data_IF_156136336263
#
_entry.id   IF_156136336263
#
_cell.length_a   1.000
_cell.length_b   1.000
_cell.length_c   1.000
_cell.angle_alpha   90.00
_cell.angle_beta   90.00
_cell.angle_gamma   90.00
#
_symmetry.space_group_name_H-M   'P 1'
#
loop_
_entity.id
_entity.type
_entity.pdbx_description
1 polymer ?
#
# COMPACT_ATOMS: atom_id res chain seq x y z
N UNK A 1 31.71 7.74 39.61
CA UNK A 1 30.14 7.01 39.86
C UNK A 1 29.13 7.68 39.73
N UNK A 2 28.69 7.75 38.32
CA UNK A 2 27.63 8.92 38.41
C UNK A 2 26.34 7.90 37.92
N UNK A 3 26.00 7.04 37.92
CA UNK A 3 24.59 6.19 37.73
C UNK A 3 23.99 6.86 36.92
N UNK A 4 23.82 7.20 35.30
CA UNK A 4 22.28 8.21 35.03
C UNK A 4 21.54 6.66 34.41
N UNK A 5 20.58 6.68 35.80
CA UNK A 5 19.15 5.55 35.94
C UNK A 5 18.39 6.44 35.09
N UNK A 6 18.94 7.15 33.77
CA UNK A 6 17.48 7.82 32.45
C UNK A 6 17.31 6.56 31.45
N UNK A 7 17.96 5.54 31.33
CA UNK A 7 18.00 4.37 29.90
C UNK A 7 16.29 3.60 30.04
N UNK A 8 15.91 3.78 31.07
CA UNK A 8 14.77 2.51 30.97
C UNK A 8 13.34 2.84 31.07
N UNK A 9 13.19 4.45 31.08
CA UNK A 9 11.73 5.57 30.79
C UNK A 9 11.42 5.20 29.07
N UNK A 10 12.29 5.60 28.65
CA UNK A 10 12.41 5.60 26.93
C UNK A 10 11.52 4.49 26.37
N UNK A 11 11.60 3.61 27.05
CA UNK A 11 11.39 2.36 26.08
C UNK A 11 9.91 1.83 25.63
N UNK A 12 8.90 2.91 26.68
CA UNK A 12 7.48 2.70 26.71
C UNK A 12 6.74 4.12 26.09
N UNK A 13 7.57 4.86 25.09
CA UNK A 13 6.70 5.71 24.27
C UNK A 13 6.21 4.96 22.93
N UNK A 14 4.95 5.29 22.03
CA UNK A 14 5.02 4.49 20.95
C UNK A 14 5.82 5.53 19.55
N UNK A 15 7.31 5.84 19.90
CA UNK A 15 7.79 6.29 18.96
C UNK A 15 8.27 4.77 18.08
N UNK A 16 7.90 5.65 16.48
CA UNK A 16 8.35 4.74 15.70
C UNK A 16 9.80 4.55 15.40
N UNK A 17 9.87 3.17 16.45
CA UNK A 17 11.73 2.36 15.65
C UNK A 17 11.68 2.82 14.26
N UNK A 18 12.53 4.35 14.49
CA UNK A 18 13.28 4.83 13.06
C UNK A 18 14.70 4.34 13.36
N UNK A 19 15.13 3.57 11.94
CA UNK A 19 16.80 3.83 11.99
C UNK A 19 17.09 5.13 11.42
N UNK A 20 18.62 5.48 11.47
CA UNK A 20 18.72 6.54 10.67
C UNK A 20 19.81 6.20 9.73
N UNK A 21 20.13 6.88 8.01
CA UNK A 21 21.16 6.45 7.31
C UNK A 21 22.35 6.73 7.93
N UNK A 22 23.57 5.13 7.66
CA UNK A 22 24.56 5.47 7.46
C UNK A 22 25.81 5.95 6.99
N UNK A 23 25.64 7.27 7.29
CA UNK A 23 26.21 8.49 6.01
C UNK A 23 28.17 7.85 6.00
N UNK A 24 28.17 6.82 6.92
CA UNK A 24 29.94 6.31 6.98
C UNK A 24 29.70 5.45 6.02
N UNK A 25 28.68 4.69 5.45
CA UNK A 25 29.34 3.45 4.84
C UNK A 25 28.80 4.05 3.32
N UNK A 26 30.31 3.92 2.48
CA UNK A 26 30.25 3.79 1.34
C UNK A 26 29.51 3.61 0.09
N UNK A 27 29.12 2.74 0.26
CA UNK A 27 28.25 1.98 -0.42
C UNK A 27 27.10 2.34 -0.52
N UNK A 28 26.59 2.80 0.71
CA UNK A 28 25.04 3.59 0.67
C UNK A 28 25.25 4.84 0.18
N UNK A 29 26.52 5.45 0.52
CA UNK A 29 26.57 7.13 -0.22
C UNK A 29 26.82 6.90 -1.81
N UNK A 30 27.01 5.75 -2.10
CA UNK A 30 27.45 5.67 -3.80
C UNK A 30 26.08 5.28 -4.27
N UNK A 31 25.01 4.58 -3.78
CA UNK A 31 23.71 4.02 -4.21
C UNK A 31 22.88 5.42 -4.06
N UNK A 32 22.66 6.32 -3.01
CA UNK A 32 22.55 7.38 -2.52
C UNK A 32 22.65 8.70 -3.93
N UNK A 33 23.95 8.49 -4.24
CA UNK A 33 24.28 9.27 -5.29
C UNK A 33 23.39 9.20 -6.72
N UNK A 34 22.77 7.89 -6.75
CA UNK A 34 22.40 7.50 -8.01
C UNK A 34 20.80 7.21 -7.26
N UNK A 35 20.52 8.24 -6.58
CA UNK A 35 19.10 8.28 -5.84
C UNK A 35 18.65 7.27 -5.61
N UNK A 36 19.06 5.70 -5.49
CA UNK A 36 18.76 4.21 -4.64
C UNK A 36 18.91 4.11 -3.60
N UNK A 37 18.64 3.15 -2.41
CA UNK A 37 19.09 3.30 -1.43
C UNK A 37 18.43 3.70 -0.23
N UNK A 38 17.06 4.04 -0.51
CA UNK A 38 16.30 4.90 0.57
C UNK A 38 15.28 4.34 1.27
N UNK A 39 15.58 2.71 1.02
CA UNK A 39 14.82 1.38 1.88
C UNK A 39 16.02 1.06 2.61
N UNK A 40 17.02 1.71 2.98
CA UNK A 40 18.38 1.27 4.11
C UNK A 40 18.29 2.02 5.50
N UNK A 41 17.03 2.54 5.37
CA UNK A 41 17.20 3.77 7.10
C UNK A 41 15.41 3.49 7.19
N UNK A 42 14.82 4.40 7.78
CA UNK A 42 13.60 4.09 8.62
C UNK A 42 13.23 2.62 8.97
N UNK A 43 11.48 2.77 9.34
CA UNK A 43 10.50 1.78 9.94
C UNK A 43 11.78 0.37 9.03
N UNK A 44 11.83 -0.22 10.35
CA UNK A 44 12.08 -1.91 9.24
C UNK A 44 10.72 -2.42 8.79
N UNK A 45 10.56 -2.95 7.67
CA UNK A 45 9.55 -3.63 6.82
C UNK A 45 9.11 -4.62 7.23
N UNK A 46 9.95 -5.34 7.43
CA UNK A 46 9.51 -6.93 8.79
C UNK A 46 9.84 -6.51 10.13
N UNK A 47 8.81 -7.15 11.17
CA UNK A 47 7.48 -7.21 10.58
C UNK A 47 6.22 -6.05 10.83
N UNK A 48 6.97 -5.12 10.89
CA UNK A 48 5.60 -4.21 11.16
C UNK A 48 5.22 -3.60 10.16
N UNK A 49 5.24 -3.36 8.63
CA UNK A 49 4.67 -3.27 8.00
C UNK A 49 3.89 -4.55 7.16
N UNK A 50 4.83 -4.85 6.43
CA UNK A 50 5.06 -6.41 5.99
C UNK A 50 3.89 -7.46 6.47
N UNK A 51 3.98 -7.48 7.82
CA UNK A 51 2.97 -8.73 8.64
C UNK A 51 2.15 -7.95 9.20
N UNK A 52 2.05 -6.47 9.66
CA UNK A 52 1.32 -6.47 10.40
C UNK A 52 0.23 -4.66 9.64
N UNK A 53 0.84 -4.65 8.65
CA UNK A 53 0.02 -3.39 8.19
C UNK A 53 -0.31 -4.30 6.58
N UNK A 54 0.07 -5.13 6.19
CA UNK A 54 -0.21 -5.33 4.84
C UNK A 54 -1.46 -6.38 4.98
N UNK A 55 -1.80 -7.23 5.77
CA UNK A 55 -2.84 -8.04 6.29
C UNK A 55 -4.05 -7.48 6.52
N UNK A 56 -3.81 -5.73 7.19
CA UNK A 56 -4.96 -4.70 7.29
C UNK A 56 -5.34 -4.10 6.05
N UNK A 57 -4.88 -3.80 5.22
CA UNK A 57 -4.74 -3.66 4.00
C UNK A 57 -5.68 -4.37 2.52
N UNK A 58 -5.21 -5.43 2.75
CA UNK A 58 -5.74 -6.63 1.84
C UNK A 58 -6.98 -6.98 2.96
N UNK A 59 -7.28 -7.46 3.24
CA UNK A 59 -8.73 -7.25 4.06
C UNK A 59 -9.70 -5.78 3.71
N UNK A 60 -8.97 -4.64 4.22
CA UNK A 60 -9.53 -3.69 4.02
C UNK A 60 -10.45 -3.66 2.57
N UNK A 61 -9.23 -3.89 1.58
CA UNK A 61 -10.32 -3.79 0.17
C UNK A 61 -11.13 -5.13 -0.44
N UNK A 62 -10.50 -6.51 0.37
CA UNK A 62 -11.58 -7.19 0.13
C UNK A 62 -13.16 -7.00 0.86
N UNK A 63 -12.68 -6.49 1.80
CA UNK A 63 -14.32 -6.39 2.40
C UNK A 63 -15.34 -4.70 1.87
N UNK A 64 -14.32 -4.06 1.33
CA UNK A 64 -14.94 -3.17 0.23
C UNK A 64 -15.12 -3.39 -1.15
N UNK A 65 -14.26 -4.60 -1.81
CA UNK A 65 -15.18 -5.30 -2.72
C UNK A 65 -16.69 -5.88 -3.08
N UNK A 66 -16.25 -6.94 -1.65
CA UNK A 66 -17.53 -8.13 -1.36
C UNK A 66 -18.90 -6.83 -1.16
N UNK A 67 -18.33 -5.71 -0.27
CA UNK A 67 -18.86 -5.05 0.33
C UNK A 67 -20.11 -4.33 -0.47
N UNK A 68 -19.21 -3.66 -2.14
CA UNK A 68 -19.98 -3.30 -3.01
C UNK A 68 -21.10 -4.65 -4.11
N UNK A 69 -19.89 -5.50 -4.16
CA UNK A 69 -20.50 -6.62 -4.85
C UNK A 69 -22.47 -7.34 -3.98
N UNK A 70 -22.32 -6.99 -2.87
CA UNK A 70 -23.24 -7.78 -2.04
C UNK A 70 -24.31 -6.67 -2.34
N UNK A 71 -24.18 -4.97 -1.63
CA UNK A 71 -25.14 -3.59 -1.79
C UNK A 71 -25.52 -3.59 -3.59
N UNK A 72 -24.20 -3.86 -4.64
CA UNK A 72 -24.76 -3.60 -6.09
C UNK A 72 -24.35 -4.89 -6.79
N UNK A 73 -25.75 -5.64 -6.76
CA UNK A 73 -25.28 -6.75 -7.72
C UNK A 73 -25.06 -6.45 -9.30
N UNK A 74 -24.73 -7.11 -10.14
CA UNK A 74 -24.27 -6.95 -11.58
C UNK A 74 -25.83 -7.09 -12.23
N UNK A 75 -26.38 -6.44 -13.17
CA UNK A 75 -27.45 -6.92 -13.97
C UNK A 75 -26.82 -7.58 -14.85
N UNK A 76 -27.83 -8.73 -15.44
CA UNK A 76 -27.86 -9.78 -16.37
C UNK A 76 -29.10 -8.60 -17.74
N UNK A 77 -27.85 -8.80 -18.92
CA UNK A 77 -28.50 -7.91 -19.76
C UNK A 77 -29.42 -8.90 -20.69
N UNK A 78 -29.80 -8.43 -21.86
CA UNK A 78 -30.93 -9.28 -23.17
C UNK A 78 -29.85 -10.24 -23.75
N UNK A 79 -30.38 -10.90 -24.35
CA UNK A 79 -30.02 -12.24 -25.54
C UNK A 79 -29.00 -11.67 -26.49
N UNK A 80 -27.72 -11.73 -26.94
CA UNK A 80 -27.30 -10.80 -28.37
C UNK A 80 -28.17 -11.09 -29.39
N UNK A 81 -28.63 -10.32 -30.04
CA UNK A 81 -29.18 -10.63 -31.65
C UNK A 81 -28.50 -9.45 -32.61
N UNK A 82 -27.90 -10.39 -33.44
CA UNK A 82 -27.40 -9.81 -34.39
C UNK A 82 -27.88 -8.59 -35.32
N UNK A 83 -29.14 -9.01 -35.42
CA UNK A 83 -30.26 -7.97 -35.81
C UNK A 83 -30.63 -6.44 -35.53
N UNK A 84 -30.71 -6.43 -33.82
CA UNK A 84 -31.03 -5.51 -33.16
C UNK A 84 -29.88 -4.88 -32.42
N UNK A 85 -29.79 -3.47 -32.78
CA UNK A 85 -28.79 -2.67 -31.85
C UNK A 85 -29.05 -2.01 -31.25
N UNK A 86 -28.43 -1.82 -30.22
CA UNK A 86 -28.90 -1.13 -28.60
C UNK A 86 -29.01 0.43 -29.61
N UNK A 87 -29.90 1.26 -28.41
CA UNK A 87 -29.60 2.37 -28.63
C UNK A 87 -28.19 3.37 -28.10
N UNK A 88 -27.94 1.90 -27.42
CA UNK A 88 -26.54 3.03 -26.20
C UNK A 88 -26.06 1.60 -26.24
N UNK A 89 -24.53 2.05 -26.76
CA UNK A 89 -23.26 0.96 -27.13
C UNK A 89 -22.26 1.77 -26.77
N UNK A 90 -21.67 1.42 -25.01
CA UNK A 90 -20.92 2.16 -24.51
C UNK A 90 -19.64 0.50 -23.92
N UNK A 91 -18.68 1.05 -23.97
CA UNK A 91 -17.17 -0.07 -23.54
C UNK A 91 -17.55 0.45 -21.61
N UNK A 92 -16.45 -0.62 -21.45
CA UNK A 92 -15.90 -0.39 -20.00
C UNK A 92 -15.32 1.30 -19.80
N UNK A 93 -15.34 1.61 -18.44
CA UNK A 93 -15.27 3.24 -18.28
C UNK A 93 -14.01 3.57 -18.53
N UNK A 94 -12.53 2.77 -18.45
CA UNK A 94 -11.51 2.82 -18.55
C UNK A 94 -11.25 2.55 -20.25
N UNK A 95 -11.91 2.73 -21.20
CA UNK A 95 -11.99 2.58 -22.65
C UNK A 95 -12.48 3.72 -22.69
N UNK A 96 -13.62 4.77 -22.44
CA UNK A 96 -13.90 6.14 -22.90
C UNK A 96 -12.83 7.12 -23.05
N UNK A 97 -11.87 7.15 -22.93
CA UNK A 97 -10.85 7.85 -23.64
C UNK A 97 -10.10 7.96 -25.24
N UNK A 98 -10.30 6.54 -25.27
CA UNK A 98 -10.27 6.11 -26.71
C UNK A 98 -11.62 5.79 -27.80
N UNK A 99 -12.40 5.49 -27.08
CA UNK A 99 -14.08 5.73 -28.00
C UNK A 99 -14.27 6.61 -28.52
#
# INVERSE_FOLDING_TARGET
>A
MSGSFGGWILKSSPIPITKKPNLNDPVLRAKLAKGMGHNYYEEPAWPNDLLYIFPVVILGTIACNVGLAVLEPSMIGEPADPFASPLEILPEWYFFPVF
#
